data_IF_401207431622
#
_entry.id   IF_401207431622
#
_cell.length_a   1.000
_cell.length_b   1.000
_cell.length_c   1.000
_cell.angle_alpha   90.00
_cell.angle_beta   90.00
_cell.angle_gamma   90.00
#
_symmetry.space_group_name_H-M   'P 1'
#
loop_
_entity.id
_entity.type
_entity.pdbx_description
1 polymer ?
#
# COMPACT_ATOMS: atom_id res chain seq x y z
N UNK A 1 -0.42 -4.80 -0.67
CA UNK A 1 -1.15 -4.19 -2.23
C UNK A 1 -2.30 -4.19 -1.50
N UNK A 2 -2.99 -3.26 -2.50
CA UNK A 2 -3.61 -2.14 -1.88
C UNK A 2 -4.72 -2.17 -3.39
N UNK A 3 -6.10 -2.04 -3.09
CA UNK A 3 -6.81 -1.40 -4.80
C UNK A 3 -6.84 -0.22 -4.89
N UNK A 4 -6.63 0.27 -6.31
CA UNK A 4 -6.36 1.45 -6.76
C UNK A 4 -7.55 2.79 -6.16
N UNK A 5 -7.48 4.20 -6.03
CA UNK A 5 -8.34 5.02 -6.05
C UNK A 5 -7.66 5.84 -4.61
N UNK A 6 -6.48 5.69 -4.06
CA UNK A 6 -5.78 6.62 -3.51
C UNK A 6 -5.01 7.67 -4.40
N UNK A 7 -5.09 8.92 -3.40
CA UNK A 7 -4.42 10.03 -3.55
C UNK A 7 -3.00 10.38 -3.69
N UNK A 8 -2.33 10.62 -4.68
CA UNK A 8 -0.68 10.92 -4.60
C UNK A 8 -0.23 10.86 -2.69
N UNK A 9 -1.35 12.67 -2.30
CA UNK A 9 -0.98 12.61 -1.02
C UNK A 9 -1.21 11.68 0.19
N UNK A 10 -2.20 10.70 0.02
CA UNK A 10 -2.66 9.48 0.55
C UNK A 10 -1.46 8.39 0.51
N UNK A 11 -0.77 8.36 -0.50
CA UNK A 11 0.16 7.53 -0.86
C UNK A 11 1.52 8.04 0.00
N UNK A 12 1.99 9.42 -0.08
CA UNK A 12 2.43 9.93 0.78
C UNK A 12 2.95 9.41 2.54
N UNK A 13 1.96 9.67 2.81
CA UNK A 13 1.34 9.85 4.30
C UNK A 13 1.72 7.94 4.37
N UNK A 14 1.59 7.25 3.35
CA UNK A 14 1.51 5.81 4.28
C UNK A 14 2.79 5.31 4.11
N UNK A 15 3.93 5.83 2.94
CA UNK A 15 4.87 5.62 3.11
C UNK A 15 5.71 6.09 4.51
N UNK A 16 5.53 7.47 4.18
CA UNK A 16 6.46 8.13 6.06
C UNK A 16 5.61 7.21 7.10
N UNK A 17 4.49 6.98 7.22
CA UNK A 17 3.91 6.39 8.52
C UNK A 17 4.12 4.83 8.38
N UNK A 18 4.74 4.21 7.43
CA UNK A 18 5.17 2.78 7.67
C UNK A 18 7.02 2.95 7.89
N UNK A 19 7.23 3.78 6.98
CA UNK A 19 8.71 4.41 7.30
C UNK A 19 8.92 4.28 8.65
N UNK A 20 8.25 5.50 9.33
CA UNK A 20 8.82 5.61 10.61
C UNK A 20 8.36 4.63 11.99
N UNK A 21 7.28 3.68 11.65
CA UNK A 21 7.22 2.39 12.10
C UNK A 21 8.08 1.28 11.90
N UNK A 22 8.95 0.87 11.41
CA UNK A 22 10.22 0.29 11.13
C UNK A 22 11.41 1.18 11.85
N UNK A 23 11.47 2.36 11.76
CA UNK A 23 12.48 2.80 12.31
C UNK A 23 12.47 2.92 13.68
N UNK A 24 11.20 2.89 14.36
CA UNK A 24 10.89 2.87 15.94
C UNK A 24 11.16 1.53 16.32
N UNK A 25 11.72 0.42 15.57
CA UNK A 25 12.01 -0.69 15.83
C UNK A 25 13.56 -1.36 15.46
N UNK A 26 14.20 -0.05 15.22
CA UNK A 26 15.70 -0.22 14.84
C UNK A 26 16.07 0.18 13.38
N UNK A 27 15.23 0.08 12.57
CA UNK A 27 15.68 -0.43 11.16
C UNK A 27 15.84 0.56 10.30
N UNK A 28 17.36 0.87 10.17
CA UNK A 28 17.92 2.38 9.83
C UNK A 28 16.72 2.89 8.64
N UNK A 29 16.60 4.08 8.78
CA UNK A 29 15.96 4.88 7.51
C UNK A 29 16.00 4.97 6.47
N UNK A 30 16.66 5.04 6.11
CA UNK A 30 17.59 4.66 4.02
C UNK A 30 17.70 3.23 4.05
N UNK A 31 17.53 2.01 4.92
CA UNK A 31 17.30 0.82 4.94
C UNK A 31 15.53 0.62 4.13
N UNK A 32 14.95 1.29 4.30
CA UNK A 32 13.57 1.01 4.27
C UNK A 32 13.26 1.45 2.66
N UNK A 33 12.76 0.79 1.70
CA UNK A 33 11.91 1.21 0.53
C UNK A 33 10.71 0.37 0.33
N UNK A 34 9.90 1.41 0.06
CA UNK A 34 8.65 1.20 -0.18
C UNK A 34 8.12 1.09 -1.43
N UNK A 35 6.95 0.07 -1.26
CA UNK A 35 6.75 -0.02 -3.17
C UNK A 35 5.43 -0.47 -3.08
N UNK A 36 4.30 0.83 -3.19
CA UNK A 36 3.26 0.91 -3.88
C UNK A 36 2.78 -0.19 -4.72
N UNK A 37 1.78 -0.85 -4.53
CA UNK A 37 1.22 -1.59 -5.88
C UNK A 37 -0.39 -1.48 -5.64
N UNK A 38 -0.92 -0.54 -6.46
CA UNK A 38 -2.15 -0.46 -6.74
C UNK A 38 -2.73 -1.17 -7.54
N UNK A 39 -3.89 -2.57 -7.53
CA UNK A 39 -4.85 -2.76 -7.89
C UNK A 39 -5.87 -2.48 -8.56
N UNK A 40 -6.49 -2.62 -9.93
CA UNK A 40 -7.88 -1.86 -10.01
C UNK A 40 -8.70 -3.17 -9.47
N UNK A 41 -9.72 -3.13 -9.20
CA UNK A 41 -10.78 -4.05 -8.68
C UNK A 41 -11.24 -5.04 -9.44
N UNK A 42 -11.08 -4.96 -10.89
CA UNK A 42 -11.33 -6.35 -12.19
C UNK A 42 -10.08 -6.75 -12.09
N UNK A 43 -8.51 -6.53 -11.58
CA UNK A 43 -7.67 -7.20 -11.24
C UNK A 43 -7.24 -8.33 -10.01
N UNK A 44 -8.66 -7.76 -9.21
CA UNK A 44 -8.52 -8.25 -7.92
C UNK A 44 -9.48 -9.27 -7.31
N UNK A 45 -9.54 -10.54 -6.94
CA UNK A 45 -10.51 -11.48 -6.84
C UNK A 45 -10.50 -11.89 -4.64
N UNK A 46 -11.66 -11.83 -4.52
CA UNK A 46 -11.99 -12.36 -3.10
C UNK A 46 -13.13 -13.72 -3.04
N UNK A 47 -12.54 -14.67 -2.72
CA UNK A 47 -13.93 -15.79 -2.45
C UNK A 47 -14.61 -15.81 -3.95
N UNK A 48 -13.76 -16.17 -5.14
CA UNK A 48 -13.96 -16.32 -6.37
C UNK A 48 -15.10 -15.45 -7.37
N UNK A 49 -14.83 -14.26 -6.63
CA UNK A 49 -15.78 -12.85 -7.50
C UNK A 49 -14.54 -12.01 -7.33
N UNK A 50 -14.64 -11.39 -8.61
CA UNK A 50 -14.18 -10.33 -8.67
C UNK A 50 -14.48 -8.90 -7.66
N UNK A 51 -13.72 -7.75 -7.27
CA UNK A 51 -13.82 -7.10 -5.97
C UNK A 51 -14.59 -5.84 -7.04
N UNK A 52 -14.66 -5.79 -8.50
CA UNK A 52 -15.53 -5.14 -9.08
C UNK A 52 -16.66 -5.20 -9.31
N UNK A 53 -17.39 -6.06 -8.88
CA UNK A 53 -18.87 -7.34 -8.97
C UNK A 53 -19.65 -7.00 -7.83
N UNK A 54 -19.00 -6.10 -6.88
CA UNK A 54 -19.48 -5.49 -5.48
C UNK A 54 -19.87 -3.93 -5.78
#
# INVERSE_FOLDING_TARGET
EMWEGRTVEQKKQLAEGITSSLVKIGVPQEAVHIIIKDNPKHNWAIGGKLASEK
#
